data_IF_740265336872
#
_entry.id   IF_740265336872
#
_cell.length_a   1.000
_cell.length_b   1.000
_cell.length_c   1.000
_cell.angle_alpha   90.00
_cell.angle_beta   90.00
_cell.angle_gamma   90.00
#
_symmetry.space_group_name_H-M   'P 1'
#
loop_
_entity.id
_entity.type
_entity.pdbx_description
1 polymer ?
#
# COMPACT_ATOMS: atom_id res chain seq x y z
N UNK A 1 -49.51 -20.37 -5.58
CA UNK A 1 -50.30 -19.22 -4.83
C UNK A 1 -49.58 -17.89 -5.30
N UNK A 2 -50.30 -16.91 -6.33
CA UNK A 2 -49.86 -15.71 -6.72
C UNK A 2 -50.22 -14.76 -5.35
N UNK A 3 -49.01 -14.39 -4.76
CA UNK A 3 -49.06 -13.48 -3.82
C UNK A 3 -48.79 -11.86 -4.44
N UNK A 4 -49.30 -10.73 -4.85
CA UNK A 4 -49.33 -9.85 -5.21
C UNK A 4 -48.76 -9.53 -4.35
N UNK A 5 -47.33 -8.26 -4.77
CA UNK A 5 -46.15 -7.90 -4.58
C UNK A 5 -46.57 -6.91 -3.75
N UNK A 6 -47.41 -6.87 -2.77
CA UNK A 6 -47.61 -5.70 -1.71
C UNK A 6 -47.54 -6.13 -0.10
N UNK A 7 -47.51 -7.75 -0.19
CA UNK A 7 -47.33 -8.11 1.30
C UNK A 7 -46.05 -8.90 1.29
N UNK A 8 -45.31 -8.51 2.81
CA UNK A 8 -43.98 -9.44 2.84
C UNK A 8 -44.26 -10.04 4.17
N UNK A 9 -45.22 -10.61 4.76
CA UNK A 9 -44.79 -10.79 6.24
C UNK A 9 -44.06 -11.81 7.11
N UNK A 10 -43.30 -12.68 6.05
CA UNK A 10 -42.94 -13.65 6.78
C UNK A 10 -40.75 -13.22 5.99
N UNK A 11 -41.23 -11.92 5.26
CA UNK A 11 -39.68 -11.61 5.20
C UNK A 11 -39.01 -10.45 5.95
N UNK A 12 -37.54 -10.03 6.21
CA UNK A 12 -37.24 -9.00 7.20
C UNK A 12 -37.34 -7.94 6.36
N UNK A 13 -37.55 -6.98 7.32
CA UNK A 13 -37.29 -5.94 7.10
C UNK A 13 -36.19 -5.03 6.28
N UNK A 14 -36.11 -4.22 5.46
CA UNK A 14 -34.89 -4.04 4.35
C UNK A 14 -34.91 -4.73 3.22
N UNK A 15 -35.36 -6.43 3.30
CA UNK A 15 -35.46 -6.88 1.79
C UNK A 15 -36.32 -6.07 0.96
N UNK A 16 -35.21 -6.59 -0.17
CA UNK A 16 -35.80 -5.76 -1.63
C UNK A 16 -37.33 -6.45 -1.81
N UNK A 17 -38.42 -6.11 -2.24
CA UNK A 17 -39.70 -6.50 -2.79
C UNK A 17 -40.39 -6.13 -4.27
N UNK A 18 -39.47 -5.29 -4.67
CA UNK A 18 -40.08 -4.85 -5.94
C UNK A 18 -38.52 -3.87 -6.33
N UNK A 19 -39.21 -2.94 -7.28
CA UNK A 19 -38.56 -2.03 -8.04
C UNK A 19 -38.67 -0.41 -7.12
N UNK A 20 -37.56 -0.13 -6.43
CA UNK A 20 -37.74 0.99 -5.57
C UNK A 20 -38.55 0.98 -4.24
N UNK A 21 -38.74 -0.76 -3.41
CA UNK A 21 -39.59 -1.12 -2.72
C UNK A 21 -38.92 -2.27 -1.79
N UNK A 22 -39.01 -1.92 -0.44
CA UNK A 22 -38.74 -2.87 0.30
C UNK A 22 -39.76 -3.44 1.47
N UNK A 23 -39.80 -4.53 1.97
CA UNK A 23 -40.42 -4.78 3.06
C UNK A 23 -40.27 -4.24 4.45
N UNK A 24 -41.26 -3.30 4.58
CA UNK A 24 -40.96 -3.29 6.44
C UNK A 24 -42.35 -3.16 6.94
N UNK A 25 -42.85 -3.66 7.99
CA UNK A 25 -43.33 -4.29 9.06
C UNK A 25 -44.35 -5.68 8.32
N UNK A 26 -43.82 -6.25 7.98
CA UNK A 26 -45.11 -7.14 6.49
C UNK A 26 -45.66 -6.74 5.54
N UNK A 27 -44.96 -5.07 5.27
CA UNK A 27 -45.53 -4.90 3.45
C UNK A 27 -44.77 -4.06 2.68
N UNK A 28 -44.77 -4.41 1.80
CA UNK A 28 -43.95 -4.06 0.41
C UNK A 28 -44.41 -2.42 0.25
N UNK A 29 -43.12 -1.83 0.51
CA UNK A 29 -42.97 0.21 0.64
C UNK A 29 -42.06 0.59 -0.13
N UNK A 30 -42.61 1.48 -0.78
CA UNK A 30 -41.83 2.68 -1.49
C UNK A 30 -40.40 2.96 -0.65
N UNK A 31 -39.35 3.04 -1.21
CA UNK A 31 -37.87 3.08 -0.41
C UNK A 31 -37.91 4.51 0.24
N UNK A 32 -38.66 5.91 -0.77
CA UNK A 32 -38.86 7.10 -0.18
C UNK A 32 -39.63 7.14 0.37
N UNK A 33 -39.84 6.24 1.62
CA UNK A 33 -40.35 6.69 2.83
C UNK A 33 -39.27 6.89 3.85
N UNK A 34 -37.91 5.99 3.49
CA UNK A 34 -36.98 6.42 3.85
C UNK A 34 -36.32 8.02 4.40
N UNK A 35 -36.63 8.87 3.23
CA UNK A 35 -36.33 10.41 2.91
C UNK A 35 -34.52 10.14 3.43
N UNK A 36 -34.05 9.41 2.57
CA UNK A 36 -32.86 9.40 2.79
C UNK A 36 -31.82 10.11 1.89
N UNK A 37 -31.33 11.04 2.83
CA UNK A 37 -30.96 12.34 2.17
C UNK A 37 -29.30 12.77 2.39
N UNK A 38 -28.61 11.75 2.54
CA UNK A 38 -26.90 11.55 2.42
C UNK A 38 -26.62 11.05 1.30
N UNK A 39 -25.70 11.86 0.86
CA UNK A 39 -24.77 11.74 -0.64
C UNK A 39 -23.49 11.53 -0.53
N UNK A 40 -23.20 10.73 -1.59
CA UNK A 40 -21.40 10.77 -1.43
C UNK A 40 -20.42 11.69 -1.57
N UNK A 41 -21.28 12.83 -1.96
CA UNK A 41 -20.56 14.02 -1.70
C UNK A 41 -20.43 14.42 -0.59
N UNK A 42 -20.84 14.17 0.45
CA UNK A 42 -21.07 15.03 1.80
C UNK A 42 -19.97 13.81 2.58
N UNK A 43 -19.75 12.49 2.05
CA UNK A 43 -18.56 11.84 2.98
C UNK A 43 -16.97 12.46 1.84
N UNK A 44 -17.02 13.39 1.32
CA UNK A 44 -15.75 13.72 0.37
C UNK A 44 -15.29 13.39 -0.82
N UNK A 45 -16.72 12.06 -0.94
CA UNK A 45 -16.10 11.12 -2.19
C UNK A 45 -14.96 9.84 -1.40
N UNK A 46 -14.80 10.12 0.23
CA UNK A 46 -13.87 9.02 0.68
C UNK A 46 -14.43 8.33 2.05
N UNK A 47 -15.51 7.82 1.29
CA UNK A 47 -16.45 7.15 1.94
C UNK A 47 -17.77 6.99 1.51
N UNK A 48 -18.92 5.94 2.47
CA UNK A 48 -20.48 5.78 2.32
C UNK A 48 -21.33 6.14 3.56
N UNK A 49 -22.27 6.57 3.03
CA UNK A 49 -23.36 6.94 3.96
C UNK A 49 -24.38 5.65 4.53
N UNK A 50 -24.12 5.49 5.83
CA UNK A 50 -24.77 4.32 6.44
C UNK A 50 -26.30 4.59 6.65
N UNK A 51 -26.85 4.00 7.38
CA UNK A 51 -28.29 3.62 7.48
C UNK A 51 -28.61 4.85 8.54
N UNK A 52 -27.95 5.18 9.64
CA UNK A 52 -27.98 6.57 9.99
C UNK A 52 -27.95 7.90 9.58
N UNK A 53 -27.31 7.76 8.35
CA UNK A 53 -27.05 8.62 7.46
C UNK A 53 -25.84 9.72 7.42
N UNK A 54 -24.65 9.33 8.56
CA UNK A 54 -23.41 8.89 9.00
C UNK A 54 -22.54 8.79 8.00
N UNK A 55 -21.05 9.10 7.78
CA UNK A 55 -20.24 8.51 6.79
C UNK A 55 -19.44 7.81 7.25
N UNK A 56 -19.30 5.90 6.83
CA UNK A 56 -18.29 5.38 6.92
C UNK A 56 -17.02 5.37 5.84
N UNK A 57 -16.46 6.07 6.65
CA UNK A 57 -15.07 6.47 5.72
C UNK A 57 -14.33 5.44 5.31
N UNK A 58 -13.66 5.07 4.29
CA UNK A 58 -12.27 4.69 3.44
C UNK A 58 -11.53 4.65 4.85
N UNK A 59 -10.68 3.24 4.35
CA UNK A 59 -8.87 3.47 5.08
C UNK A 59 -8.31 4.74 4.87
N UNK A 60 -8.02 5.32 5.92
CA UNK A 60 -6.87 6.90 5.49
C UNK A 60 -7.73 8.11 6.09
N UNK A 61 -9.24 8.26 5.75
CA UNK A 61 -9.67 9.33 6.68
C UNK A 61 -10.67 9.27 7.81
N UNK A 62 -11.27 9.95 8.38
CA UNK A 62 -11.88 9.76 9.51
C UNK A 62 -13.60 10.48 9.58
N UNK A 63 -14.08 10.17 10.58
CA UNK A 63 -15.38 10.51 10.53
C UNK A 63 -15.78 11.40 11.16
N UNK A 64 -16.76 12.70 10.83
CA UNK A 64 -17.95 12.10 10.47
C UNK A 64 -17.77 12.55 9.09
N UNK A 65 -16.91 13.41 8.18
CA UNK A 65 -17.53 13.69 6.42
C UNK A 65 -16.22 13.42 5.45
N UNK A 66 -15.47 12.26 6.53
CA UNK A 66 -14.06 11.88 5.88
C UNK A 66 -13.49 12.85 4.65
N UNK A 67 -13.47 14.02 5.58
CA UNK A 67 -12.24 15.26 5.41
C UNK A 67 -11.20 15.35 5.74
N UNK A 68 -10.30 14.66 7.35
CA UNK A 68 -9.23 14.68 7.65
C UNK A 68 -8.97 13.16 7.94
N UNK A 69 -7.52 13.20 7.35
CA UNK A 69 -6.90 11.52 7.59
C UNK A 69 -7.12 11.40 9.04
N UNK A 70 -7.51 9.40 9.02
CA UNK A 70 -8.16 9.03 10.45
C UNK A 70 -7.73 7.17 9.63
N UNK A 71 -8.58 6.52 10.72
CA UNK A 71 -8.23 5.33 10.57
C UNK A 71 -9.33 4.66 9.82
N UNK A 72 -10.36 5.70 9.02
CA UNK A 72 -11.65 5.12 8.50
C UNK A 72 -12.77 4.83 9.94
N UNK A 73 -13.80 4.22 9.04
CA UNK A 73 -14.83 3.90 10.04
C UNK A 73 -16.15 4.71 9.90
N UNK A 74 -17.07 4.88 10.46
CA UNK A 74 -18.30 5.37 11.15
C UNK A 74 -17.91 5.63 12.56
N UNK A 75 -18.56 7.22 12.74
CA UNK A 75 -18.96 7.77 14.61
C UNK A 75 -20.14 6.56 15.18
N UNK A 76 -20.77 5.55 14.67
CA UNK A 76 -21.77 4.61 15.00
C UNK A 76 -20.94 3.41 15.46
N UNK A 77 -19.54 2.93 14.35
CA UNK A 77 -19.19 1.58 14.68
C UNK A 77 -18.13 1.24 15.60
N UNK A 78 -17.73 2.56 16.26
CA UNK A 78 -15.93 2.47 16.44
C UNK A 78 -14.95 2.22 16.11
N UNK A 79 -13.81 3.13 16.31
CA UNK A 79 -12.67 2.50 15.80
C UNK A 79 -12.39 1.09 15.22
N UNK A 80 -11.79 1.74 13.76
CA UNK A 80 -12.07 0.33 12.71
C UNK A 80 -10.57 -0.70 13.53
N UNK A 81 -10.15 -1.84 13.71
CA UNK A 81 -9.47 -2.94 14.04
C UNK A 81 -7.92 -2.80 13.97
N UNK A 82 -7.22 -2.04 14.40
CA UNK A 82 -5.55 -2.39 14.14
C UNK A 82 -5.13 -2.49 12.81
N UNK A 83 -5.36 -3.76 12.75
CA UNK A 83 -4.63 -4.96 12.01
C UNK A 83 -4.78 -4.30 10.28
N UNK A 84 -5.45 -3.57 10.03
CA UNK A 84 -5.80 -2.90 8.48
C UNK A 84 -4.49 -2.26 7.95
N UNK A 85 -3.44 -1.31 9.16
CA UNK A 85 -2.34 -0.44 8.60
C UNK A 85 -1.48 -1.40 8.91
N UNK A 86 -1.22 -2.70 9.52
CA UNK A 86 0.00 -3.43 9.69
C UNK A 86 -0.03 -4.24 7.89
N UNK A 87 -0.59 -4.29 7.70
CA UNK A 87 -0.44 -4.62 5.91
C UNK A 87 0.20 -3.73 4.98
N UNK A 88 -0.11 -2.76 5.11
CA UNK A 88 0.40 -1.82 4.54
C UNK A 88 1.85 -1.57 4.40
N UNK A 89 2.04 -1.31 5.10
CA UNK A 89 3.84 -1.39 6.30
C UNK A 89 4.69 -2.48 5.41
N UNK A 90 3.97 -3.74 5.64
CA UNK A 90 4.60 -4.92 5.66
C UNK A 90 5.29 -4.94 3.70
N UNK A 91 4.56 -4.44 2.94
CA UNK A 91 5.35 -4.47 1.78
C UNK A 91 6.31 -3.71 1.58
N UNK A 92 6.77 -2.64 1.68
CA UNK A 92 7.54 -1.33 1.61
C UNK A 92 8.82 -1.18 2.26
N UNK A 93 9.02 -2.53 3.59
CA UNK A 93 10.27 -2.90 4.50
C UNK A 93 10.83 -4.18 3.74
N UNK A 94 9.89 -4.88 3.40
CA UNK A 94 10.95 -6.31 2.20
C UNK A 94 11.68 -5.59 1.09
N UNK A 95 11.08 -4.53 0.45
CA UNK A 95 11.56 -3.87 -1.17
C UNK A 95 12.96 -3.24 -0.53
N UNK A 96 12.91 -2.07 0.60
CA UNK A 96 14.37 -1.18 0.95
C UNK A 96 15.15 -2.91 1.40
N UNK A 97 15.18 -3.46 2.20
CA UNK A 97 16.27 -4.77 2.62
C UNK A 97 16.79 -5.28 1.32
N UNK A 98 15.76 -5.88 0.09
CA UNK A 98 16.60 -6.33 -0.87
C UNK A 98 17.16 -5.33 -1.78
N UNK A 99 16.93 -4.55 -2.10
CA UNK A 99 17.97 -3.00 -2.27
C UNK A 99 19.04 -2.45 -1.48
N UNK A 100 18.76 -2.43 -0.13
CA UNK A 100 20.13 -2.54 0.81
C UNK A 100 21.09 -3.27 0.48
N UNK A 101 20.37 -4.86 0.03
CA UNK A 101 21.51 -6.05 0.12
C UNK A 101 22.38 -5.99 -1.23
N UNK A 102 21.51 -5.47 -1.93
CA UNK A 102 22.20 -5.64 -3.91
C UNK A 102 22.94 -4.54 -3.44
N UNK A 103 22.99 -3.12 -2.98
CA UNK A 103 24.02 -2.08 -3.26
C UNK A 103 24.85 -2.42 -2.25
N UNK A 104 24.87 -3.36 -1.26
CA UNK A 104 26.52 -3.47 -0.46
C UNK A 104 27.32 -4.71 -1.27
N UNK A 105 26.83 -5.71 -2.02
CA UNK A 105 27.14 -6.77 -2.90
C UNK A 105 27.73 -5.98 -4.02
N UNK A 106 27.20 -5.18 -4.83
CA UNK A 106 27.99 -4.20 -5.47
C UNK A 106 28.88 -3.30 -5.15
N UNK A 107 29.30 -2.54 -4.25
CA UNK A 107 30.27 -1.90 -2.94
C UNK A 107 31.25 -3.20 -2.82
N UNK A 108 30.86 -3.95 -2.34
CA UNK A 108 31.99 -5.07 -1.83
C UNK A 108 32.66 -5.62 -3.04
N UNK A 109 32.25 -5.92 -3.91
CA UNK A 109 32.78 -6.54 -5.24
C UNK A 109 33.30 -5.29 -6.24
N UNK A 110 33.04 -4.32 -6.34
CA UNK A 110 33.44 -3.29 -6.98
C UNK A 110 35.33 -2.67 -6.27
N UNK A 111 34.94 -2.40 -4.87
CA UNK A 111 36.48 -2.63 -3.95
C UNK A 111 37.08 -3.61 -4.29
N UNK A 112 36.77 -4.73 -4.41
CA UNK A 112 37.49 -5.53 -4.28
C UNK A 112 38.00 -5.60 -5.48
N UNK A 113 37.37 -5.73 -6.56
CA UNK A 113 38.05 -5.72 -8.00
C UNK A 113 39.23 -4.41 -7.73
N UNK A 114 38.77 -3.32 -7.62
CA UNK A 114 39.21 -1.98 -7.37
C UNK A 114 41.15 -2.07 -7.04
N UNK A 115 41.18 -2.92 -5.84
CA UNK A 115 41.88 -3.63 -4.76
C UNK A 115 43.42 -4.23 -5.54
N UNK A 116 42.21 -5.65 -6.08
CA UNK A 116 42.84 -6.19 -6.87
C UNK A 116 43.23 -5.68 -8.43
N UNK A 117 43.00 -4.66 -9.06
CA UNK A 117 43.61 -4.02 -9.87
C UNK A 117 44.48 -3.41 -9.76
N UNK A 118 44.41 -2.23 -8.88
CA UNK A 118 45.39 -1.62 -7.66
C UNK A 118 46.85 -2.12 -7.87
N UNK A 119 46.54 -3.44 -6.95
CA UNK A 119 47.41 -4.57 -6.56
C UNK A 119 48.30 -4.98 -7.89
N UNK A 120 47.66 -5.25 -8.94
CA UNK A 120 48.41 -5.58 -10.49
C UNK A 120 49.43 -4.63 -11.01
N UNK A 121 48.93 -3.46 -10.63
CA UNK A 121 48.75 -2.14 -11.69
C UNK A 121 50.49 -1.73 -11.10
N UNK A 122 50.43 -1.88 -9.58
CA UNK A 122 51.70 -1.35 -8.97
C UNK A 122 52.61 -2.43 -8.99
N UNK A 123 52.26 -4.13 -9.37
CA UNK A 123 53.15 -4.71 -9.36
C UNK A 123 54.13 -4.69 -10.42
N UNK A 124 53.25 -4.74 -11.47
CA UNK A 124 53.68 -4.14 -12.86
C UNK A 124 54.88 -3.26 -13.02
N UNK A 125 54.39 -2.04 -12.63
CA UNK A 125 55.29 -1.35 -12.60
C UNK A 125 56.09 -1.30 -11.26
N UNK A 126 56.48 -2.16 -10.98
CA UNK A 126 57.43 -2.69 -9.80
C UNK A 126 58.54 -4.03 -11.06
N UNK A 127 57.89 -4.44 -11.62
CA UNK A 127 58.87 -5.25 -12.22
C UNK A 127 59.33 -4.64 -13.24
N UNK A 128 58.90 -3.65 -14.44
CA UNK A 128 59.62 -3.05 -14.81
C UNK A 128 60.55 -2.23 -14.80
N UNK A 129 60.32 -1.04 -13.31
CA UNK A 129 61.75 -0.78 -12.79
C UNK A 129 62.81 -1.54 -12.41
N UNK A 130 62.50 -2.81 -12.05
CA UNK A 130 63.80 -3.78 -11.91
C UNK A 130 64.13 -4.02 -12.62
N UNK A 131 63.66 -4.61 -13.92
CA UNK A 131 64.12 -5.11 -15.37
C UNK A 131 64.84 -4.13 -16.02
N UNK A 132 64.34 -2.33 -15.77
CA UNK A 132 65.47 -1.65 -16.39
C UNK A 132 66.78 -1.32 -15.63
N UNK A 133 66.77 -1.08 -14.47
CA UNK A 133 67.60 -1.11 -13.70
C UNK A 133 68.72 -2.43 -13.61
N UNK A 134 68.67 -3.73 -14.19
CA UNK A 134 69.62 -4.89 -14.83
C UNK A 134 70.03 -4.18 -15.56
N UNK A 135 69.28 -3.87 -16.94
CA UNK A 135 69.89 -3.56 -18.23
C UNK A 135 70.87 -2.62 -17.98
N UNK A 136 70.82 -1.69 -17.59
CA UNK A 136 71.66 -0.80 -17.01
C UNK A 136 72.57 -0.83 -16.61
N UNK A 137 72.81 -2.09 -15.93
CA UNK A 137 74.48 -2.87 -15.37
C UNK A 137 74.86 -3.17 -16.43
N UNK A 138 74.73 -3.82 -17.00
CA UNK A 138 74.98 -4.89 -18.21
C UNK A 138 75.85 -4.25 -19.51
N UNK A 139 75.56 -2.46 -19.60
CA UNK A 139 76.40 -1.60 -20.37
C UNK A 139 77.57 -0.74 -20.10
N UNK A 140 78.06 -1.34 -18.66
CA UNK A 140 78.86 -0.38 -18.57
C UNK A 140 80.60 -1.09 -18.88
N UNK A 141 81.08 -0.47 -19.97
CA UNK A 141 82.55 -1.04 -20.56
C UNK A 141 83.65 -0.80 -19.67
N UNK A 142 84.55 -1.89 -19.56
CA UNK A 142 85.63 -2.08 -18.52
C UNK A 142 86.79 -1.63 -18.90
#
# INVERSE_FOLDING_TARGET
MQHDGEFCYSVRDGTPCGNNTMCIEGSCVDVSILKYDCNVTMCHNRGVCNTLKHCHCDVGWAPPDCRNKGYGGSIDSGPPPVTVQAKANMKTTAVAAIVCVFCLIIVSTGLVIWFKNGLRIRFGKFQERVHATKSNNEGAPV
#
